data_IF_411257582963
#
_entry.id   IF_411257582963
#
_cell.length_a   1.000
_cell.length_b   1.000
_cell.length_c   1.000
_cell.angle_alpha   90.00
_cell.angle_beta   90.00
_cell.angle_gamma   90.00
#
_symmetry.space_group_name_H-M   'P 1'
#
loop_
_entity.id
_entity.type
_entity.pdbx_description
1 polymer ?
#
# COMPACT_ATOMS: atom_id res chain seq x y z
N UNK A 1 17.95 39.53 10.58
CA UNK A 1 16.16 39.21 10.71
C UNK A 1 16.45 38.39 8.87
N UNK A 2 16.67 39.50 7.97
CA UNK A 2 16.31 39.11 6.20
C UNK A 2 17.04 37.89 6.02
N UNK A 3 18.27 37.74 6.07
CA UNK A 3 18.93 37.08 5.87
C UNK A 3 18.73 35.10 6.21
N UNK A 4 17.64 35.10 7.60
CA UNK A 4 17.35 34.49 7.95
C UNK A 4 16.00 34.20 6.67
N UNK A 5 15.04 35.05 6.63
CA UNK A 5 14.30 34.68 5.38
C UNK A 5 14.80 34.38 4.11
N UNK A 6 16.22 34.57 3.71
CA UNK A 6 16.31 34.16 2.53
C UNK A 6 17.25 32.28 2.63
N UNK A 7 17.09 32.11 4.12
CA UNK A 7 17.59 30.80 4.24
C UNK A 7 16.08 29.86 4.42
N UNK A 8 15.21 30.56 4.99
CA UNK A 8 13.89 30.03 4.68
C UNK A 8 13.13 29.68 3.42
N UNK A 9 12.81 31.03 2.57
CA UNK A 9 13.20 30.89 1.02
C UNK A 9 13.79 29.42 0.06
N UNK A 10 14.77 29.75 0.18
CA UNK A 10 15.96 28.63 0.06
C UNK A 10 15.22 27.31 0.28
N UNK A 11 15.12 27.05 1.54
CA UNK A 11 14.63 25.53 2.08
C UNK A 11 13.51 25.34 1.69
N UNK A 12 12.23 25.96 0.96
CA UNK A 12 11.32 25.80 0.18
C UNK A 12 11.88 25.46 -0.97
N UNK A 13 12.51 25.57 -1.86
CA UNK A 13 13.06 25.62 -3.33
C UNK A 13 13.50 23.85 -2.89
N UNK A 14 14.39 24.03 -2.60
CA UNK A 14 14.93 22.84 -2.27
C UNK A 14 14.26 21.46 -2.12
N UNK A 15 12.96 21.97 -1.33
CA UNK A 15 12.16 20.67 -0.73
C UNK A 15 11.22 20.53 -1.88
N UNK A 16 10.78 21.78 -2.61
CA UNK A 16 9.33 21.49 -3.76
C UNK A 16 9.70 20.02 -4.55
N UNK A 17 10.56 19.52 -4.60
CA UNK A 17 11.01 17.98 -5.06
C UNK A 17 9.82 17.75 -3.77
N UNK A 18 8.62 17.44 -3.58
CA UNK A 18 8.08 16.46 -2.62
C UNK A 18 7.94 15.02 -3.32
N UNK A 19 8.71 14.62 -4.26
CA UNK A 19 8.71 12.98 -4.10
C UNK A 19 8.08 12.55 -2.69
N UNK A 20 6.67 12.59 -2.42
CA UNK A 20 6.14 11.71 -1.28
C UNK A 20 7.65 10.36 -1.34
N UNK A 21 8.09 10.76 -0.41
CA UNK A 21 8.47 9.21 0.27
C UNK A 21 7.65 7.81 0.76
N UNK A 22 6.84 7.48 0.32
CA UNK A 22 6.12 6.65 0.12
C UNK A 22 7.51 5.48 0.15
N UNK A 23 7.91 4.99 1.44
CA UNK A 23 8.36 3.59 1.63
C UNK A 23 8.14 2.98 1.14
N UNK A 24 7.85 2.36 -0.11
CA UNK A 24 7.15 1.26 -0.21
C UNK A 24 7.72 -0.16 0.98
N UNK A 25 7.35 -0.38 1.92
CA UNK A 25 8.29 -1.49 2.86
C UNK A 25 7.69 -2.62 2.21
N UNK A 26 9.36 -2.59 1.35
CA UNK A 26 8.99 -3.79 0.33
C UNK A 26 9.73 -5.50 1.21
N UNK A 27 8.96 -5.89 1.68
CA UNK A 27 9.33 -7.66 2.20
C UNK A 27 11.02 -8.14 1.61
N UNK A 28 11.94 -7.45 2.23
CA UNK A 28 13.09 -8.24 1.64
C UNK A 28 13.19 -9.85 2.04
N UNK A 29 12.80 -11.13 0.26
CA UNK A 29 12.72 -12.32 0.66
C UNK A 29 13.43 -12.34 -0.21
N UNK A 30 14.08 -12.85 -0.93
CA UNK A 30 14.56 -14.42 -1.88
C UNK A 30 15.21 -13.75 -3.49
N UNK A 31 16.59 -13.85 -3.26
CA UNK A 31 16.88 -14.36 -4.97
C UNK A 31 15.82 -15.12 -5.65
N UNK A 32 15.26 -14.75 -7.14
CA UNK A 32 14.92 -15.70 -7.94
C UNK A 32 15.65 -15.01 -9.66
N UNK A 33 15.60 -15.93 -10.26
CA UNK A 33 16.70 -15.92 -11.32
C UNK A 33 15.51 -14.73 -12.07
N UNK A 34 16.42 -13.80 -13.26
CA UNK A 34 16.36 -13.39 -14.54
C UNK A 34 15.15 -14.35 -15.62
N UNK A 35 14.36 -13.98 -15.77
CA UNK A 35 13.58 -14.42 -17.31
C UNK A 35 13.19 -13.67 -17.92
N UNK A 36 14.01 -12.19 -18.83
CA UNK A 36 13.41 -11.55 -19.61
C UNK A 36 11.70 -11.89 -20.40
N UNK A 37 10.61 -11.43 -20.25
CA UNK A 37 9.56 -11.52 -21.16
C UNK A 37 8.36 -10.47 -20.54
N UNK A 38 8.45 -9.50 -21.45
CA UNK A 38 7.34 -8.28 -21.38
C UNK A 38 6.45 -8.90 -22.54
N UNK A 39 5.08 -9.12 -21.34
CA UNK A 39 3.78 -9.52 -22.57
C UNK A 39 2.47 -8.12 -21.88
N UNK A 40 2.06 -7.79 -23.00
CA UNK A 40 1.13 -6.83 -22.63
C UNK A 40 -0.24 -7.32 -21.95
N UNK A 41 -0.58 -6.68 -21.24
CA UNK A 41 -1.88 -7.09 -20.63
C UNK A 41 -3.20 -6.77 -21.61
N UNK A 42 -3.53 -7.89 -22.23
CA UNK A 42 -4.96 -7.22 -23.12
C UNK A 42 -6.16 -7.85 -22.07
N UNK A 43 -6.97 -7.31 -22.21
CA UNK A 43 -8.34 -7.74 -21.32
C UNK A 43 -9.09 -8.48 -21.46
N UNK A 44 -8.27 -10.35 -21.89
CA UNK A 44 -8.96 -11.48 -22.48
C UNK A 44 -8.51 -12.53 -22.11
N UNK A 45 -8.09 -12.85 -20.52
CA UNK A 45 -8.01 -14.53 -20.90
C UNK A 45 -7.79 -14.96 -19.08
N UNK A 46 -9.00 -15.12 -19.07
CA UNK A 46 -9.46 -16.01 -17.66
C UNK A 46 -8.63 -17.14 -18.23
N UNK A 47 -8.32 -17.65 -17.12
CA UNK A 47 -7.27 -19.11 -17.89
C UNK A 47 -8.61 -20.30 -16.88
N UNK A 48 -8.88 -20.79 -18.51
CA UNK A 48 -10.07 -22.04 -17.97
C UNK A 48 -8.63 -23.06 -17.33
N UNK A 49 -8.79 -23.42 -16.36
CA UNK A 49 -8.81 -24.97 -16.03
C UNK A 49 -8.94 -26.02 -16.25
N UNK A 50 -8.30 -26.52 -17.17
CA UNK A 50 -8.66 -27.47 -17.63
C UNK A 50 -8.87 -28.65 -16.55
N UNK A 51 -9.56 -29.62 -16.18
CA UNK A 51 -9.64 -30.78 -14.59
C UNK A 51 -8.34 -31.59 -15.34
N UNK A 52 -7.21 -31.71 -14.83
CA UNK A 52 -6.67 -33.36 -14.71
C UNK A 52 -7.52 -34.32 -14.61
N UNK A 53 -7.13 -35.02 -15.46
CA UNK A 53 -7.67 -36.55 -15.66
C UNK A 53 -7.46 -37.45 -15.00
N UNK A 54 -8.14 -37.74 -14.02
CA UNK A 54 -7.65 -38.51 -12.87
C UNK A 54 -7.58 -39.73 -13.33
N UNK A 55 -6.38 -40.66 -13.32
CA UNK A 55 -6.42 -41.79 -13.57
C UNK A 55 -6.73 -43.45 -12.58
N UNK A 56 -7.75 -43.39 -11.85
CA UNK A 56 -7.62 -44.37 -11.07
C UNK A 56 -8.93 -44.81 -10.53
N UNK A 57 -9.90 -43.94 -11.01
CA UNK A 57 -11.58 -44.53 -11.06
C UNK A 57 -11.94 -46.12 -11.27
N UNK A 58 -11.75 -46.84 -11.06
CA UNK A 58 -12.31 -48.78 -11.56
C UNK A 58 -13.61 -48.05 -11.21
N UNK A 59 -14.78 -47.53 -12.12
CA UNK A 59 -16.69 -47.46 -12.40
C UNK A 59 -16.12 -49.69 -11.99
N UNK A 60 -17.50 -49.66 -10.92
CA UNK A 60 -18.22 -51.45 -11.06
C UNK A 60 -18.58 -51.22 -12.51
N UNK A 61 -18.16 -52.83 -12.91
CA UNK A 61 -18.86 -52.29 -14.65
C UNK A 61 -20.21 -53.32 -14.25
N UNK A 62 -20.98 -52.09 -15.08
CA UNK A 62 -22.70 -52.63 -14.70
C UNK A 62 -23.24 -53.58 -15.64
N UNK A 63 -21.89 -53.67 -16.98
CA UNK A 63 -22.92 -54.55 -17.99
C UNK A 63 -23.04 -55.90 -17.80
N UNK A 64 -23.08 -56.60 -16.43
CA UNK A 64 -23.84 -57.65 -15.98
C UNK A 64 -25.17 -57.57 -15.67
N UNK A 65 -25.59 -56.23 -15.12
CA UNK A 65 -27.31 -56.21 -14.90
C UNK A 65 -28.13 -55.93 -15.95
N UNK A 66 -26.94 -55.36 -17.01
CA UNK A 66 -28.23 -54.83 -18.33
C UNK A 66 -28.86 -56.05 -19.45
N UNK A 67 -27.73 -57.67 -19.70
CA UNK A 67 -27.88 -58.13 -20.50
C UNK A 67 -29.09 -59.03 -19.74
N UNK A 68 -29.56 -59.29 -18.71
CA UNK A 68 -30.48 -60.18 -18.55
C UNK A 68 -31.82 -60.02 -19.13
N UNK A 69 -32.44 -58.13 -19.58
CA UNK A 69 -33.35 -57.67 -19.99
C UNK A 69 -33.85 -57.64 -21.50
N UNK A 70 -32.51 -57.70 -22.14
CA UNK A 70 -32.59 -57.44 -23.42
C UNK A 70 -33.23 -58.50 -24.92
N UNK A 71 -33.56 -59.58 -24.16
CA UNK A 71 -34.23 -60.53 -25.07
C UNK A 71 -35.41 -60.83 -25.29
N UNK A 72 -36.18 -59.73 -24.54
CA UNK A 72 -38.11 -59.91 -24.98
C UNK A 72 -38.29 -58.53 -25.17
N UNK A 73 -38.46 -57.53 -25.39
CA UNK A 73 -38.76 -56.27 -25.49
C UNK A 73 -38.24 -55.33 -26.37
N UNK A 74 -37.88 -56.28 -27.56
CA UNK A 74 -36.90 -55.21 -28.24
C UNK A 74 -37.96 -53.94 -29.79
N UNK A 75 -38.94 -53.41 -29.39
CA UNK A 75 -39.00 -52.61 -29.91
C UNK A 75 -40.23 -51.56 -29.46
N UNK A 76 -40.33 -51.77 -28.10
CA UNK A 76 -41.19 -50.69 -27.34
C UNK A 76 -40.17 -50.41 -25.95
N UNK A 77 -38.66 -50.69 -25.51
CA UNK A 77 -37.95 -50.26 -25.10
C UNK A 77 -37.00 -49.34 -25.56
N UNK A 78 -36.71 -49.13 -26.78
CA UNK A 78 -35.82 -48.00 -27.51
C UNK A 78 -36.70 -47.04 -27.16
N UNK A 79 -37.80 -46.66 -27.36
CA UNK A 79 -38.60 -45.40 -26.86
C UNK A 79 -38.31 -44.78 -25.07
N UNK A 80 -38.46 -45.67 -24.52
CA UNK A 80 -38.52 -45.73 -23.18
C UNK A 80 -36.68 -45.32 -22.78
N UNK A 81 -35.89 -45.67 -23.13
CA UNK A 81 -34.38 -45.60 -23.04
C UNK A 81 -33.91 -44.14 -23.78
N UNK A 82 -34.65 -44.07 -24.74
CA UNK A 82 -34.48 -42.38 -25.01
C UNK A 82 -35.52 -41.53 -23.87
N UNK A 83 -36.11 -42.03 -23.56
CA UNK A 83 -36.98 -41.21 -22.49
C UNK A 83 -36.08 -40.80 -21.40
N UNK A 84 -35.76 -41.36 -20.88
CA UNK A 84 -35.06 -41.67 -19.58
C UNK A 84 -33.67 -40.73 -19.61
N UNK A 85 -33.24 -41.10 -21.29
CA UNK A 85 -31.62 -40.72 -21.50
C UNK A 85 -31.88 -38.86 -21.78
N UNK A 86 -32.84 -38.53 -22.06
CA UNK A 86 -33.53 -37.38 -22.53
C UNK A 86 -33.82 -36.74 -21.37
N UNK A 87 -34.24 -37.21 -20.45
CA UNK A 87 -34.80 -36.82 -18.72
C UNK A 87 -33.52 -36.42 -18.10
N UNK A 88 -32.51 -37.55 -17.99
CA UNK A 88 -31.17 -36.91 -17.49
C UNK A 88 -30.31 -36.14 -18.34
N UNK A 89 -30.52 -35.92 -19.90
CA UNK A 89 -29.45 -35.03 -19.94
C UNK A 89 -30.58 -33.84 -19.43
N UNK A 90 -31.43 -33.61 -19.55
CA UNK A 90 -32.31 -31.87 -18.80
C UNK A 90 -31.89 -32.03 -17.88
N UNK A 91 -31.47 -32.91 -16.82
CA UNK A 91 -31.70 -32.95 -15.19
C UNK A 91 -30.24 -32.36 -15.08
N UNK A 92 -29.20 -33.12 -16.11
CA UNK A 92 -27.81 -32.73 -16.27
C UNK A 92 -27.63 -30.87 -16.75
N UNK A 93 -27.91 -30.38 -18.06
CA UNK A 93 -28.35 -28.69 -18.12
C UNK A 93 -29.03 -27.69 -16.83
N UNK A 94 -30.18 -28.86 -16.30
CA UNK A 94 -30.77 -27.95 -15.40
C UNK A 94 -29.84 -27.63 -13.87
N UNK A 95 -28.63 -28.78 -13.59
CA UNK A 95 -27.70 -28.56 -12.96
C UNK A 95 -26.94 -27.65 -13.45
N UNK A 96 -26.91 -27.75 -14.56
CA UNK A 96 -25.61 -27.31 -14.87
C UNK A 96 -25.44 -25.70 -14.99
N UNK A 97 -26.62 -25.07 -15.82
CA UNK A 97 -27.24 -24.07 -15.77
C UNK A 97 -27.66 -22.96 -13.86
N UNK A 98 -27.69 -24.10 -13.18
CA UNK A 98 -28.36 -23.78 -11.76
C UNK A 98 -26.46 -23.40 -11.14
N UNK A 99 -25.84 -24.28 -11.21
CA UNK A 99 -23.80 -24.23 -10.98
C UNK A 99 -23.27 -23.16 -11.45
N UNK A 100 -24.08 -22.66 -13.03
CA UNK A 100 -23.16 -21.49 -13.38
C UNK A 100 -23.93 -20.23 -12.54
N UNK A 101 -25.03 -20.36 -12.78
CA UNK A 101 -25.51 -18.95 -12.12
C UNK A 101 -24.96 -18.88 -10.73
N UNK A 102 -24.84 -19.92 -9.48
CA UNK A 102 -24.47 -19.62 -8.54
C UNK A 102 -22.79 -19.18 -8.22
N UNK A 103 -22.32 -19.58 -9.53
CA UNK A 103 -20.90 -19.01 -9.97
C UNK A 103 -20.54 -17.69 -10.13
N UNK A 104 -21.72 -17.65 -10.80
CA UNK A 104 -21.59 -16.07 -11.48
C UNK A 104 -21.77 -14.80 -10.08
N UNK A 105 -23.21 -15.80 -10.01
CA UNK A 105 -23.41 -14.61 -8.16
C UNK A 105 -22.13 -14.23 -7.56
N UNK A 106 -21.27 -15.66 -7.02
CA UNK A 106 -19.73 -15.70 -6.13
C UNK A 106 -19.35 -15.00 -6.75
N UNK A 107 -18.67 -14.81 -7.84
CA UNK A 107 -17.97 -14.04 -8.83
C UNK A 107 -18.30 -12.27 -8.59
N UNK A 108 -19.26 -11.94 -8.89
CA UNK A 108 -20.01 -10.49 -8.70
C UNK A 108 -19.42 -9.99 -7.54
N UNK A 109 -20.05 -10.80 -6.42
CA UNK A 109 -19.60 -10.73 -5.20
C UNK A 109 -18.47 -10.50 -5.03
N UNK A 110 -17.58 -11.03 -5.27
CA UNK A 110 -16.33 -11.14 -4.76
C UNK A 110 -15.89 -9.43 -5.74
N UNK A 111 -15.99 -9.26 -6.83
CA UNK A 111 -15.90 -8.10 -7.45
C UNK A 111 -15.98 -7.02 -7.01
N UNK A 112 -17.91 -6.81 -6.47
CA UNK A 112 -17.92 -5.84 -6.06
C UNK A 112 -17.55 -5.16 -4.36
N UNK A 113 -16.87 -6.87 -3.73
CA UNK A 113 -16.26 -6.22 -2.32
C UNK A 113 -15.01 -5.88 -2.38
N UNK A 114 -14.52 -6.08 -3.20
CA UNK A 114 -13.04 -5.92 -4.21
C UNK A 114 -13.04 -4.30 -4.59
N UNK A 115 -14.05 -4.06 -5.08
CA UNK A 115 -13.97 -2.95 -5.70
C UNK A 115 -14.70 -1.28 -4.65
N UNK A 116 -15.63 -1.91 -3.71
CA UNK A 116 -16.32 -1.48 -3.03
C UNK A 116 -16.28 -1.12 -1.21
N UNK A 117 -15.96 -2.07 -0.85
CA UNK A 117 -16.28 -2.57 0.74
C UNK A 117 -14.89 -2.90 1.72
N UNK A 118 -15.82 -2.41 2.91
CA UNK A 118 -13.98 -2.53 3.54
C UNK A 118 -14.05 -3.72 4.21
N UNK A 119 -13.16 -4.78 3.41
CA UNK A 119 -13.11 -6.15 3.26
C UNK A 119 -12.59 -6.29 5.11
N UNK A 120 -12.01 -5.61 5.36
CA UNK A 120 -11.43 -5.15 7.30
C UNK A 120 -12.22 -5.78 8.11
N UNK A 121 -13.63 -5.11 7.67
CA UNK A 121 -14.82 -5.91 8.73
C UNK A 121 -15.26 -6.93 8.81
N UNK A 122 -14.95 -7.82 9.86
CA UNK A 122 -15.83 -9.10 10.28
C UNK A 122 -17.10 -9.55 9.52
N UNK A 123 -18.10 -8.35 10.47
CA UNK A 123 -19.14 -8.53 9.88
C UNK A 123 -19.80 -8.81 8.58
N UNK A 124 -19.42 -7.29 8.00
CA UNK A 124 -19.37 -8.03 6.58
C UNK A 124 -19.59 -8.99 5.79
N UNK A 125 -18.00 -9.35 6.12
CA UNK A 125 -17.56 -10.78 5.55
C UNK A 125 -18.24 -12.12 6.66
N UNK A 126 -19.10 -12.04 7.11
CA UNK A 126 -20.17 -12.85 7.76
C UNK A 126 -21.54 -12.59 7.44
N UNK A 127 -22.14 -11.55 6.89
CA UNK A 127 -23.27 -11.11 6.55
C UNK A 127 -23.02 -11.81 4.69
N UNK A 128 -22.21 -11.67 3.71
CA UNK A 128 -21.69 -11.93 2.83
C UNK A 128 -22.11 -13.67 2.35
N UNK A 129 -20.89 -13.90 3.47
CA UNK A 129 -21.36 -15.61 3.87
C UNK A 129 -22.75 -15.67 3.78
N UNK A 130 -23.94 -15.59 4.75
CA UNK A 130 -24.89 -15.82 4.96
C UNK A 130 -25.83 -15.66 3.81
N UNK A 131 -25.64 -14.41 3.32
CA UNK A 131 -25.96 -14.22 1.66
C UNK A 131 -26.04 -15.45 1.06
N UNK A 132 -25.09 -15.50 0.67
CA UNK A 132 -24.43 -17.09 -0.35
C UNK A 132 -25.06 -18.30 0.45
N UNK A 133 -25.51 -18.72 1.79
CA UNK A 133 -25.99 -19.93 1.77
C UNK A 133 -27.48 -19.65 1.60
N UNK A 134 -28.01 -18.60 1.95
CA UNK A 134 -29.39 -18.48 1.37
C UNK A 134 -29.61 -18.32 -0.13
N UNK A 135 -28.31 -17.68 -0.94
CA UNK A 135 -28.96 -18.37 -2.33
C UNK A 135 -28.39 -19.22 -2.53
N UNK A 136 -27.53 -20.50 -2.23
CA UNK A 136 -27.23 -21.61 -2.34
C UNK A 136 -29.06 -22.23 -2.22
N UNK A 137 -29.48 -22.24 -1.02
CA UNK A 137 -30.77 -22.47 -0.51
C UNK A 137 -31.59 -21.99 -1.01
N UNK A 138 -32.02 -21.30 -1.82
CA UNK A 138 -32.74 -20.69 -3.63
C UNK A 138 -32.40 -21.78 -4.38
N UNK A 139 -31.36 -21.35 -4.79
CA UNK A 139 -31.03 -22.44 -6.22
C UNK A 139 -31.68 -23.78 -6.02
N UNK A 140 -31.10 -24.51 -4.84
CA UNK A 140 -31.55 -25.69 -4.77
C UNK A 140 -33.46 -26.08 -4.41
N UNK A 141 -33.99 -24.85 -3.70
CA UNK A 141 -35.07 -24.99 -3.81
C UNK A 141 -36.18 -24.23 -5.25
N UNK A 142 -35.28 -24.08 -6.31
CA UNK A 142 -35.97 -24.03 -7.58
C UNK A 142 -35.27 -25.04 -8.89
N UNK A 143 -34.50 -26.08 -8.22
CA UNK A 143 -33.87 -27.17 -9.15
C UNK A 143 -34.60 -28.15 -9.18
N UNK A 144 -34.83 -27.92 -10.87
CA UNK A 144 -36.39 -28.45 -11.45
C UNK A 144 -35.92 -30.06 -11.77
N UNK A 145 -34.62 -30.24 -11.43
CA UNK A 145 -34.23 -32.13 -11.23
C UNK A 145 -34.75 -32.86 -10.10
N UNK A 146 -34.61 -34.19 -10.14
CA UNK A 146 -34.99 -35.21 -9.32
C UNK A 146 -34.37 -34.49 -8.19
N UNK A 147 -34.77 -35.94 -7.29
CA UNK A 147 -34.00 -36.21 -5.89
C UNK A 147 -32.49 -36.36 -5.87
N UNK A 148 -31.85 -37.32 -7.04
CA UNK A 148 -30.99 -37.98 -7.41
C UNK A 148 -29.93 -35.99 -7.89
N UNK A 149 -30.46 -35.52 -8.61
CA UNK A 149 -30.11 -34.33 -9.60
C UNK A 149 -29.74 -32.91 -8.48
N UNK A 150 -30.90 -32.67 -7.53
CA UNK A 150 -30.36 -32.25 -6.60
C UNK A 150 -29.52 -32.34 -5.22
N UNK A 151 -29.38 -33.65 -4.86
CA UNK A 151 -28.24 -34.17 -3.84
C UNK A 151 -26.50 -33.87 -4.58
N UNK A 152 -26.29 -33.90 -5.91
CA UNK A 152 -25.47 -33.99 -6.98
C UNK A 152 -25.08 -32.37 -6.91
N UNK A 153 -25.97 -31.53 -7.62
CA UNK A 153 -26.22 -30.04 -6.97
C UNK A 153 -25.54 -29.60 -6.04
N UNK A 154 -26.62 -29.78 -4.38
CA UNK A 154 -26.00 -29.46 -3.33
C UNK A 154 -24.85 -29.29 -2.66
N UNK A 155 -23.56 -31.24 -3.21
CA UNK A 155 -22.63 -31.54 -2.77
C UNK A 155 -22.15 -30.08 -3.60
N UNK A 156 -22.27 -30.19 -4.97
CA UNK A 156 -21.31 -28.71 -6.16
C UNK A 156 -21.57 -27.34 -5.51
N UNK A 157 -22.63 -27.22 -5.27
CA UNK A 157 -22.72 -26.00 -4.67
C UNK A 157 -22.06 -25.90 -3.42
N UNK A 158 -21.78 -26.58 -2.36
CA UNK A 158 -21.14 -26.90 -0.98
C UNK A 158 -19.27 -26.83 -1.24
N UNK A 159 -19.47 -27.42 -2.49
CA UNK A 159 -17.50 -27.09 -2.51
C UNK A 159 -17.78 -25.54 -2.83
N UNK A 160 -18.15 -24.99 -4.18
CA UNK A 160 -18.10 -23.56 -3.76
C UNK A 160 -17.90 -22.56 -3.21
N UNK A 161 -18.86 -22.78 -2.08
CA UNK A 161 -19.51 -22.12 -1.23
C UNK A 161 -18.03 -21.69 -0.02
N UNK A 162 -17.53 -23.17 0.14
CA UNK A 162 -16.69 -23.11 1.19
C UNK A 162 -15.43 -22.23 0.18
N UNK A 163 -15.29 -23.00 -1.25
CA UNK A 163 -13.47 -22.16 -1.75
C UNK A 163 -14.14 -20.54 -1.87
N UNK A 164 -15.41 -19.97 -1.67
CA UNK A 164 -16.13 -18.69 -1.87
C UNK A 164 -15.64 -18.13 -0.19
N UNK A 165 -15.68 -19.16 0.75
CA UNK A 165 -15.61 -18.52 1.95
C UNK A 165 -14.11 -18.46 2.12
N UNK A 166 -12.94 -19.84 1.96
CA UNK A 166 -11.87 -19.36 1.99
C UNK A 166 -11.23 -18.42 0.88
N UNK A 167 -11.73 -18.02 0.37
CA UNK A 167 -11.34 -16.45 -0.75
C UNK A 167 -11.69 -15.45 0.25
N UNK A 168 -12.56 -15.12 0.52
CA UNK A 168 -13.44 -14.06 1.46
C UNK A 168 -12.51 -14.10 3.04
N UNK A 169 -11.92 -15.12 3.33
CA UNK A 169 -10.94 -15.21 4.50
C UNK A 169 -9.66 -14.61 4.22
N UNK A 170 -8.88 -15.10 3.06
CA UNK A 170 -7.75 -14.32 2.46
C UNK A 170 -8.00 -13.09 2.22
N UNK A 171 -9.04 -12.47 1.24
CA UNK A 171 -9.35 -10.96 1.32
C UNK A 171 -9.30 -10.09 2.51
N UNK A 172 -9.96 -10.68 3.60
CA UNK A 172 -10.39 -10.18 5.18
C UNK A 172 -9.05 -9.82 5.84
N UNK A 173 -8.30 -11.08 5.35
CA UNK A 173 -6.59 -11.04 6.38
C UNK A 173 -5.71 -9.97 5.15
N UNK A 174 -6.21 -9.69 4.35
CA UNK A 174 -5.40 -8.84 3.51
C UNK A 174 -5.77 -7.61 3.43
N UNK A 175 -7.01 -7.46 3.98
CA UNK A 175 -7.77 -6.00 3.89
C UNK A 175 -7.55 -5.37 5.33
N UNK A 176 -7.15 -6.39 6.44
CA UNK A 176 -6.70 -5.71 7.67
C UNK A 176 -5.44 -5.53 7.79
N UNK A 177 -4.62 -6.65 7.17
CA UNK A 177 -3.11 -6.05 7.25
C UNK A 177 -3.06 -4.58 6.15
N UNK A 178 -3.36 -4.44 5.24
CA UNK A 178 -2.71 -3.36 4.73
C UNK A 178 -3.72 -2.52 5.38
N UNK A 179 -4.75 -1.83 6.06
CA UNK A 179 -5.51 -1.24 7.22
C UNK A 179 -4.72 -0.67 8.39
N UNK A 180 -4.08 -1.80 8.69
CA UNK A 180 -2.89 -2.19 10.06
C UNK A 180 -1.19 -1.42 9.62
N UNK A 181 -1.20 -1.22 8.55
CA UNK A 181 -0.01 -0.52 7.49
C UNK A 181 -0.04 0.50 7.35
N UNK A 182 -1.17 1.22 7.12
CA UNK A 182 -1.65 2.66 6.77
C UNK A 182 -1.99 3.05 8.16
N UNK A 183 -2.74 2.28 9.30
CA UNK A 183 -2.64 2.89 10.16
C UNK A 183 -0.74 3.39 11.40
N UNK A 184 -0.20 2.71 10.71
CA UNK A 184 1.59 2.60 11.21
C UNK A 184 1.74 3.55 10.73
N UNK A 185 1.64 3.88 9.02
CA UNK A 185 1.90 5.00 8.54
C UNK A 185 1.73 6.15 9.26
N UNK A 186 -0.17 6.36 9.33
CA UNK A 186 -0.44 7.29 9.54
C UNK A 186 0.11 8.14 11.58
N UNK A 187 0.21 6.89 11.85
CA UNK A 187 1.07 7.24 13.24
C UNK A 187 2.30 7.77 12.88
N UNK A 188 3.32 6.89 12.84
CA UNK A 188 4.73 7.66 11.64
C UNK A 188 4.59 8.86 11.87
N UNK A 189 3.81 8.62 10.60
CA UNK A 189 3.87 10.39 9.76
C UNK A 189 3.38 11.42 10.89
N UNK A 190 2.14 11.40 11.63
CA UNK A 190 2.22 12.06 12.58
C UNK A 190 3.40 12.70 13.95
N UNK A 191 3.61 11.35 13.76
CA UNK A 191 5.27 11.36 15.17
C UNK A 191 5.99 12.42 14.27
N UNK A 192 6.57 12.30 12.74
CA UNK A 192 7.23 13.21 12.30
C UNK A 192 6.80 14.11 11.71
N UNK A 193 5.83 14.51 11.39
CA UNK A 193 5.45 16.25 11.33
C UNK A 193 5.14 16.73 12.96
N UNK A 194 5.13 16.17 13.96
CA UNK A 194 5.42 16.56 15.20
C UNK A 194 6.80 16.95 15.25
N UNK A 195 8.08 16.02 15.06
CA UNK A 195 9.62 16.90 15.14
C UNK A 195 10.00 17.26 14.20
N UNK A 196 8.82 17.77 13.27
CA UNK A 196 9.53 19.18 11.94
C UNK A 196 8.98 20.55 12.60
N UNK A 197 8.39 20.29 13.94
CA UNK A 197 7.49 21.66 14.63
C UNK A 197 8.25 21.33 15.65
N UNK A 198 8.85 20.57 16.67
CA UNK A 198 9.12 20.70 17.79
C UNK A 198 10.18 21.41 18.10
N UNK A 199 10.36 22.34 18.76
CA UNK A 199 10.78 23.68 19.34
C UNK A 199 12.24 22.91 19.81
N UNK A 200 12.20 22.02 20.54
CA UNK A 200 13.90 21.49 21.09
C UNK A 200 14.39 20.49 20.23
N UNK A 201 13.92 20.43 18.88
CA UNK A 201 14.64 19.65 17.80
C UNK A 201 15.29 21.20 17.10
N UNK A 202 14.62 22.15 17.04
CA UNK A 202 14.78 23.24 16.72
C UNK A 202 16.29 24.01 17.06
N UNK A 203 15.77 24.28 18.58
CA UNK A 203 16.64 25.22 19.46
C UNK A 203 17.47 24.43 20.70
N UNK A 204 17.26 23.26 21.46
CA UNK A 204 18.16 22.45 22.27
C UNK A 204 19.00 22.43 22.02
N UNK A 205 20.13 22.55 23.24
CA UNK A 205 21.32 22.16 22.91
C UNK A 205 21.79 20.99 22.28
N UNK A 206 21.01 20.15 23.30
CA UNK A 206 21.09 18.19 22.66
C UNK A 206 19.86 18.29 21.85
N UNK A 207 19.73 17.73 20.46
CA UNK A 207 18.96 17.83 19.78
C UNK A 207 18.27 15.63 20.20
N UNK A 208 19.57 15.12 20.77
CA UNK A 208 19.12 13.52 21.05
C UNK A 208 18.16 13.18 22.13
N UNK A 209 17.93 14.43 22.82
CA UNK A 209 17.01 14.07 23.77
C UNK A 209 15.44 14.01 23.35
N UNK A 210 15.56 15.12 22.53
CA UNK A 210 14.24 15.25 21.44
C UNK A 210 13.88 13.95 20.52
N UNK A 211 15.19 13.67 20.17
CA UNK A 211 14.90 12.02 19.12
C UNK A 211 14.57 11.39 20.24
N UNK A 212 15.02 10.91 21.37
CA UNK A 212 14.63 9.52 22.67
C UNK A 212 13.01 10.32 22.82
N UNK A 213 12.59 11.39 23.16
CA UNK A 213 11.21 11.83 23.15
C UNK A 213 10.22 10.94 22.54
N UNK A 214 10.49 11.32 21.06
CA UNK A 214 9.82 11.12 20.05
C UNK A 214 10.50 9.64 19.59
N UNK A 215 11.11 9.27 19.83
CA UNK A 215 11.12 7.49 20.01
C UNK A 215 10.18 7.08 20.80
N UNK A 216 9.99 7.44 22.52
CA UNK A 216 9.60 6.92 23.28
C UNK A 216 7.90 7.11 22.75
N UNK A 217 7.52 8.16 22.29
CA UNK A 217 6.01 8.34 21.48
C UNK A 217 5.79 7.36 20.63
N UNK A 218 7.12 6.72 19.88
CA UNK A 218 6.73 5.80 18.65
C UNK A 218 6.43 4.20 19.21
N UNK A 219 7.25 4.05 20.19
CA UNK A 219 7.32 2.99 21.19
C UNK A 219 6.08 2.73 22.16
N UNK A 220 5.64 3.97 22.52
CA UNK A 220 4.01 3.78 22.97
C UNK A 220 3.01 3.27 21.98
N UNK A 221 2.83 4.02 20.75
CA UNK A 221 2.13 3.81 20.08
C UNK A 221 2.53 2.22 18.80
N UNK A 222 3.23 2.11 19.12
CA UNK A 222 3.46 0.15 18.57
C UNK A 222 3.12 -0.41 19.82
N UNK A 223 3.16 0.03 20.96
CA UNK A 223 2.31 -1.15 21.99
C UNK A 223 1.21 -1.00 22.06
N UNK A 224 0.69 0.10 22.06
CA UNK A 224 -0.72 0.31 21.75
C UNK A 224 -1.30 -1.15 20.53
N UNK A 225 -0.52 -0.42 19.54
CA UNK A 225 -1.22 -1.56 18.27
C UNK A 225 -1.35 -2.88 18.23
N UNK A 226 -0.34 -3.37 19.67
CA UNK A 226 -0.72 -4.53 19.79
C UNK A 226 -0.41 -5.63 18.73
N UNK A 227 1.25 -5.20 18.06
CA UNK A 227 1.85 -5.57 16.67
C UNK A 227 2.06 -6.75 17.14
N UNK A 228 2.30 -8.18 16.21
CA UNK A 228 3.31 -9.23 16.33
C UNK A 228 4.43 -8.72 16.59
N UNK A 229 5.21 -9.29 17.45
CA UNK A 229 6.74 -8.94 18.32
C UNK A 229 7.61 -8.75 16.81
N UNK A 230 7.72 -9.89 15.46
CA UNK A 230 8.63 -9.47 14.52
C UNK A 230 7.97 -8.08 13.58
N UNK A 231 6.34 -7.85 13.57
CA UNK A 231 6.37 -6.81 12.59
C UNK A 231 6.53 -5.34 13.50
N UNK A 232 6.51 -5.76 14.96
CA UNK A 232 6.76 -4.62 15.79
C UNK A 232 8.54 -4.21 15.95
N UNK A 233 9.14 -4.69 15.87
CA UNK A 233 10.59 -5.07 15.72
C UNK A 233 11.10 -4.05 14.62
N UNK A 234 10.18 -4.42 12.74
CA UNK A 234 10.50 -3.91 11.57
C UNK A 234 9.67 -2.54 11.61
N UNK A 235 8.79 -2.17 11.95
CA UNK A 235 8.03 -1.04 12.46
C UNK A 235 8.51 0.16 13.27
N UNK A 236 9.14 -0.43 14.43
CA UNK A 236 9.90 0.08 15.47
C UNK A 236 11.49 0.84 14.65
N UNK A 237 12.40 -0.25 14.18
CA UNK A 237 13.59 0.61 13.23
C UNK A 237 13.21 1.51 12.37
N UNK A 238 12.16 1.09 11.08
CA UNK A 238 11.58 1.52 10.25
C UNK A 238 11.01 3.28 10.47
N UNK A 239 10.40 3.11 11.75
CA UNK A 239 9.63 4.48 12.44
C UNK A 239 11.07 5.07 12.94
N UNK A 240 11.48 4.63 13.92
CA UNK A 240 13.32 5.46 14.08
C UNK A 240 13.98 6.17 13.29
N UNK A 241 13.85 5.04 12.13
CA UNK A 241 14.66 6.26 11.54
C UNK A 241 14.69 6.96 10.39
N UNK A 242 13.30 7.49 10.25
CA UNK A 242 11.87 7.88 10.31
C UNK A 242 12.60 9.45 10.68
N UNK A 243 12.30 9.45 12.04
CA UNK A 243 12.04 10.08 13.14
C UNK A 243 13.42 10.99 13.18
N UNK A 244 14.72 10.01 12.47
CA UNK A 244 16.04 10.62 12.78
C UNK A 244 16.12 11.30 11.57
N UNK A 245 15.77 10.81 10.30
CA UNK A 245 16.03 11.47 8.80
C UNK A 245 15.24 12.63 8.93
N UNK A 246 13.87 12.65 10.02
CA UNK A 246 13.16 13.77 9.66
C UNK A 246 13.30 14.99 10.60
N UNK A 247 14.51 14.83 11.87
CA UNK A 247 14.87 15.33 12.87
C UNK A 247 16.01 15.92 11.82
N UNK A 248 16.82 15.62 11.27
CA UNK A 248 18.00 16.37 9.91
C UNK A 248 17.23 17.24 9.36
N UNK A 249 16.38 17.27 8.86
CA UNK A 249 15.88 18.01 7.66
C UNK A 249 15.63 19.45 8.14
N UNK A 250 15.25 19.78 8.95
CA UNK A 250 14.85 21.46 10.00
C UNK A 250 15.90 22.27 9.95
N UNK A 251 17.38 21.45 10.85
CA UNK A 251 18.63 21.31 11.33
C UNK A 251 19.07 22.23 9.85
N UNK A 252 19.11 21.48 8.34
CA UNK A 252 19.68 21.80 7.39
C UNK A 252 19.19 23.23 6.96
N UNK A 253 17.36 23.18 7.33
CA UNK A 253 16.10 24.14 7.08
C UNK A 253 17.07 25.66 7.17
N UNK A 254 17.28 25.41 8.97
CA UNK A 254 17.68 26.54 9.17
C UNK A 254 19.15 26.66 9.30
N UNK A 255 19.73 26.26 8.10
CA UNK A 255 21.69 26.20 8.04
C UNK A 255 22.65 25.85 9.40
N UNK A 256 21.89 25.17 10.14
CA UNK A 256 22.47 24.43 11.51
C UNK A 256 23.15 23.44 11.15
N UNK A 257 24.12 23.46 10.16
CA UNK A 257 24.87 21.96 9.31
C UNK A 257 26.06 21.20 10.71
N UNK A 258 26.20 21.47 11.22
CA UNK A 258 27.47 21.04 12.39
C UNK A 258 26.48 20.93 13.33
N UNK A 259 25.33 20.56 14.00
CA UNK A 259 24.34 20.42 14.62
C UNK A 259 23.68 19.33 13.75
N UNK A 260 23.59 19.23 12.68
CA UNK A 260 23.03 18.25 11.82
C UNK A 260 23.67 17.15 11.89
N UNK A 261 25.16 17.63 11.62
CA UNK A 261 26.36 16.70 11.39
C UNK A 261 26.56 16.28 12.63
N UNK A 262 26.48 16.51 13.79
CA UNK A 262 27.00 15.82 15.11
C UNK A 262 25.57 15.11 15.00
N UNK A 263 24.65 15.83 15.03
CA UNK A 263 23.57 14.21 15.31
C UNK A 263 23.32 12.98 14.68
N UNK A 264 23.70 13.23 13.24
CA UNK A 264 24.04 12.01 11.95
C UNK A 264 25.04 11.30 12.45
N UNK A 265 26.26 11.87 13.48
CA UNK A 265 27.38 11.13 13.68
C UNK A 265 27.29 10.53 15.45
N UNK A 266 25.74 11.04 16.12
CA UNK A 266 25.83 10.11 17.06
C UNK A 266 25.84 8.63 17.21
N UNK A 267 25.96 7.67 18.01
CA UNK A 267 25.76 6.34 18.21
C UNK A 267 24.73 5.78 17.89
N UNK A 268 23.43 6.40 18.87
CA UNK A 268 22.06 6.27 18.19
C UNK A 268 21.55 6.62 17.25
N UNK A 269 21.96 7.86 16.44
CA UNK A 269 21.25 7.64 15.00
C UNK A 269 21.70 6.70 14.12
N UNK A 270 23.06 6.55 14.32
CA UNK A 270 24.01 5.28 13.78
C UNK A 270 23.71 4.12 13.74
N UNK A 271 23.06 3.65 14.75
CA UNK A 271 22.52 2.55 15.13
C UNK A 271 20.82 2.38 14.34
N UNK A 272 20.07 3.09 14.38
CA UNK A 272 18.76 3.34 13.57
C UNK A 272 18.86 3.09 12.22
N UNK A 273 20.20 4.35 11.54
CA UNK A 273 19.48 4.41 10.23
C UNK A 273 21.23 3.71 9.32
N UNK A 274 20.31 2.83 8.14
CA UNK A 274 21.51 2.08 7.65
C UNK A 274 22.78 2.64 7.07
N UNK A 275 23.83 2.19 6.41
CA UNK A 275 24.65 2.84 5.99
C UNK A 275 24.58 4.20 4.95
N UNK A 276 23.55 3.21 3.94
CA UNK A 276 22.74 3.86 2.46
C UNK A 276 21.96 5.13 3.61
N UNK A 277 21.02 5.43 4.08
CA UNK A 277 20.38 6.71 4.83
C UNK A 277 21.86 7.40 5.47
N UNK A 278 22.74 6.79 6.10
CA UNK A 278 23.80 8.18 6.48
C UNK A 278 23.97 9.05 5.57
N UNK A 279 24.49 8.21 3.93
CA UNK A 279 25.21 8.72 3.60
C UNK A 279 24.38 9.86 2.53
N UNK A 280 23.41 9.33 2.90
CA UNK A 280 22.37 10.12 1.73
C UNK A 280 21.93 11.34 2.73
N UNK A 281 21.78 11.23 3.82
CA UNK A 281 21.58 12.33 4.81
C UNK A 281 22.45 13.30 4.90
N UNK A 282 23.97 13.04 5.21
CA UNK A 282 25.65 12.97 5.02
C UNK A 282 25.60 14.19 3.26
N UNK A 283 25.35 13.58 2.42
CA UNK A 283 25.84 13.95 1.40
C UNK A 283 24.03 15.36 1.25
N UNK A 284 22.79 15.38 1.64
CA UNK A 284 21.85 16.31 1.66
C UNK A 284 22.43 17.24 2.62
N UNK A 285 23.62 17.33 3.72
CA UNK A 285 23.94 18.22 4.38
C UNK A 285 25.10 18.92 3.63
N UNK A 286 25.96 18.22 2.80
CA UNK A 286 26.81 18.48 2.27
C UNK A 286 26.34 19.78 1.16
N UNK A 287 25.44 19.36 0.32
CA UNK A 287 24.74 19.75 -0.59
C UNK A 287 23.85 21.12 -0.36
N UNK A 288 23.23 21.17 0.85
CA UNK A 288 22.67 22.13 1.67
C UNK A 288 24.12 23.42 1.73
N UNK A 289 25.00 22.93 2.46
CA UNK A 289 25.86 23.54 3.30
C UNK A 289 26.79 24.04 1.80
N UNK A 290 26.74 23.33 0.71
CA UNK A 290 27.51 23.98 -0.41
C UNK A 290 26.59 25.56 -0.89
N UNK A 291 25.38 24.91 -1.15
CA UNK A 291 24.52 25.99 -2.12
C UNK A 291 23.94 27.42 -0.82
N UNK A 292 24.24 27.43 0.90
CA UNK A 292 23.98 28.11 1.06
C UNK A 292 25.72 29.11 1.30
N UNK A 293 26.72 28.28 0.78
CA UNK A 293 28.04 29.66 0.91
C UNK A 293 28.10 29.92 -0.88
N UNK A 294 27.44 29.38 -1.84
CA UNK A 294 27.55 29.85 -2.84
C UNK A 294 26.74 31.18 -3.09
N UNK A 295 25.58 31.38 -2.61
CA UNK A 295 24.59 32.23 -2.28
C UNK A 295 25.31 33.51 -1.05
N UNK A 296 25.70 32.78 -0.27
CA UNK A 296 26.81 33.80 0.56
C UNK A 296 27.88 34.95 -0.09
N UNK A 297 28.23 33.91 -1.04
CA UNK A 297 29.21 34.97 -2.01
C UNK A 297 28.73 35.47 -2.78
N UNK A 298 27.73 35.07 -3.77
CA UNK A 298 27.36 35.91 -4.41
C UNK A 298 26.38 37.54 -4.20
N UNK A 299 25.97 36.61 -2.65
CA UNK A 299 25.41 38.27 -2.25
C UNK A 299 26.35 38.75 -1.42
N UNK A 300 27.29 38.74 -1.29
CA UNK A 300 28.46 39.42 -0.76
C UNK A 300 29.42 40.15 -2.61
N UNK A 301 28.92 39.57 -3.57
CA UNK A 301 29.61 40.20 -4.44
C UNK A 301 28.54 41.10 -4.93
N UNK A 302 26.80 41.07 -4.93
CA UNK A 302 26.02 42.18 -5.00
C UNK A 302 26.56 43.19 -3.92
N UNK A 303 26.50 42.92 -2.77
CA UNK A 303 26.74 43.84 -1.55
C UNK A 303 28.28 44.87 -1.78
N UNK A 304 29.01 44.29 -2.67
CA UNK A 304 30.56 45.29 -2.85
C UNK A 304 30.28 45.79 -4.59
N UNK A 305 29.66 45.38 -5.29
CA UNK A 305 28.60 46.47 -6.34
C UNK A 305 27.97 47.60 -6.18
N UNK A 306 27.11 47.11 -4.86
CA UNK A 306 26.54 48.31 -4.44
C UNK A 306 27.39 49.34 -3.88
N UNK A 307 28.00 48.86 -3.28
CA UNK A 307 29.24 50.23 -2.32
C UNK A 307 29.68 50.59 -3.19
N UNK A 308 30.44 49.77 -4.66
CA UNK A 308 30.90 50.86 -5.74
C UNK A 308 30.29 51.62 -6.24
N UNK A 309 29.01 51.20 -6.75
CA UNK A 309 27.78 51.91 -7.12
C UNK A 309 27.50 53.33 -6.52
N UNK A 310 27.34 53.62 -5.50
CA UNK A 310 26.46 54.41 -4.76
C UNK A 310 28.02 55.09 -4.01
N UNK A 311 28.89 54.50 -3.39
CA UNK A 311 30.04 55.36 -3.34
C UNK A 311 30.31 54.75 -1.54
N UNK A 312 31.66 54.91 -0.99
CA UNK A 312 32.21 54.49 -0.07
C UNK A 312 31.81 55.91 1.71
N UNK A 313 30.59 56.54 1.34
CA UNK A 313 29.88 57.06 2.31
C UNK A 313 28.38 56.84 2.35
N UNK A 314 27.90 55.79 1.65
CA UNK A 314 26.68 55.60 1.11
C UNK A 314 26.16 54.40 2.68
N UNK A 315 24.61 55.07 3.16
CA UNK A 315 24.39 54.29 4.07
C UNK A 315 24.42 52.81 4.10
N UNK A 316 24.41 51.79 4.98
CA UNK A 316 24.46 50.56 4.54
C UNK A 316 23.17 49.56 4.84
N UNK A 317 22.04 50.56 4.90
CA UNK A 317 20.51 50.37 4.15
C UNK A 317 20.48 50.45 3.20
N UNK A 318 21.13 51.63 2.25
CA UNK A 318 21.17 52.09 0.71
C UNK A 318 21.71 50.90 0.27
N UNK A 319 22.90 50.77 0.98
CA UNK A 319 23.51 49.55 -0.16
C UNK A 319 22.95 48.09 0.14
N UNK A 320 22.56 48.07 1.22
CA UNK A 320 21.42 46.23 0.91
C UNK A 320 20.30 46.42 -0.18
N UNK A 321 19.50 47.72 0.07
CA UNK A 321 18.08 47.90 -0.65
C UNK A 321 18.76 48.03 -2.48
N UNK A 322 19.95 48.37 -2.30
CA UNK A 322 20.70 48.40 -4.11
C UNK A 322 21.26 46.71 -4.25
N UNK A 323 21.70 46.23 -3.82
CA UNK A 323 21.95 44.74 -4.13
C UNK A 323 21.24 43.97 -4.13
N UNK A 324 20.05 44.10 -2.76
CA UNK A 324 18.85 43.32 -3.37
C UNK A 324 18.16 43.56 -4.59
N UNK A 325 17.92 44.51 -5.22
CA UNK A 325 17.57 45.23 -6.48
C UNK A 325 18.61 44.59 -7.49
N UNK A 326 19.43 44.28 -7.57
CA UNK A 326 20.64 43.42 -8.23
C UNK A 326 20.63 42.27 -8.22
N UNK A 327 20.34 41.70 -7.09
CA UNK A 327 19.90 40.23 -7.30
C UNK A 327 18.62 39.73 -7.36
N UNK A 328 17.97 40.39 -8.11
CA UNK A 328 16.81 40.28 -8.76
C UNK A 328 15.67 40.61 -7.75
N UNK A 329 16.17 40.24 -6.20
CA UNK A 329 15.02 40.40 -5.05
C UNK A 329 13.71 41.67 -5.20
N UNK A 330 12.93 41.86 -5.88
CA UNK A 330 11.90 43.03 -6.18
C UNK A 330 11.53 43.22 -4.59
N UNK A 331 11.12 44.44 -4.01
CA UNK A 331 10.63 44.04 -2.71
C UNK A 331 9.21 44.25 -3.57
N UNK A 332 8.55 42.83 -2.83
CA UNK A 332 7.06 42.69 -3.70
C UNK A 332 6.88 43.48 -2.06
N UNK A 333 6.55 44.57 -2.38
CA UNK A 333 5.93 46.06 -1.50
C UNK A 333 4.33 46.13 -1.68
N UNK A 334 3.63 44.55 -2.24
CA UNK A 334 2.11 44.51 -2.03
C UNK A 334 1.18 44.64 -1.22
N UNK A 335 1.25 44.72 0.10
CA UNK A 335 0.63 44.78 1.38
C UNK A 335 -0.59 46.07 0.87
N UNK A 336 -1.56 44.96 0.16
CA UNK A 336 -3.30 45.60 0.34
C UNK A 336 -3.87 45.43 1.59
N UNK A 337 -4.18 46.05 1.95
CA UNK A 337 -5.15 45.49 3.02
C UNK A 337 -6.28 45.69 2.51
N UNK A 338 -6.90 44.75 2.13
CA UNK A 338 -8.58 45.01 2.07
C UNK A 338 -9.11 43.62 2.71
#
# INVERSE_FOLDING_TARGET
>A
MVLVQLVSLIGDSIVGREDSILVKISPSGGRRRRSSGAVSLSSGDVPTVTPASDPGVTIPNTDVVGMAFKAAGGLLSEGADLSLQMLQREEGLNRDADETSYSDTLQDTIRDLQATADLSDSALVESVGEKMLQEKQRILGEHKGGGTSSRLLDNRLTKMHNRFADTLAVLNINAADVRLNQTIDRKISSITKDVLTDPDVLVSEDPLEAFRFHVGQLEDEIDFLELRPDQARIVRQAGKSEIALTMITPLIKNGQFDRAKALLRSDEIAEVLSPGQQRDAAQRIIDAERKLSEVKNEGQEFLNTARTILGPTAADEDVRDAAAQMAGMEQDGGFKIV
#
